data_IF_617365403084
#
_entry.id   IF_617365403084
#
_cell.length_a   1.000
_cell.length_b   1.000
_cell.length_c   1.000
_cell.angle_alpha   90.00
_cell.angle_beta   90.00
_cell.angle_gamma   90.00
#
_symmetry.space_group_name_H-M   'P 1'
#
loop_
_entity.id
_entity.type
_entity.pdbx_description
1 polymer ?
#
# COMPACT_ATOMS: atom_id res chain seq x y z
N UNK A 1 -12.98 7.54 -10.59
CA UNK A 1 -12.20 6.15 -10.17
C UNK A 1 -12.00 6.11 -9.26
N UNK A 2 -11.98 5.94 -7.67
CA UNK A 2 -11.52 6.03 -6.42
C UNK A 2 -10.08 5.91 -6.18
N UNK A 3 -9.15 6.64 -5.85
CA UNK A 3 -7.80 6.72 -5.37
C UNK A 3 -7.41 6.18 -4.13
N UNK A 4 -6.55 5.76 -3.74
CA UNK A 4 -6.31 5.56 -2.06
C UNK A 4 -5.17 6.66 -1.61
N UNK A 5 -5.22 6.18 -0.17
CA UNK A 5 -3.88 7.88 -0.18
C UNK A 5 -3.15 6.77 0.92
N UNK A 6 -1.86 6.94 0.72
CA UNK A 6 -1.03 6.44 1.58
C UNK A 6 0.13 7.36 2.21
N UNK A 7 0.59 6.81 3.81
CA UNK A 7 1.52 7.68 4.20
C UNK A 7 2.09 6.50 5.43
N UNK A 8 3.63 6.78 5.05
CA UNK A 8 4.39 5.66 5.37
C UNK A 8 5.74 6.27 5.95
N UNK A 9 6.43 5.75 6.99
CA UNK A 9 7.70 5.82 7.53
C UNK A 9 9.11 4.93 6.26
N UNK A 10 9.79 6.12 5.72
CA UNK A 10 10.84 5.99 4.76
C UNK A 10 12.23 5.19 5.39
N UNK A 11 12.92 5.19 4.65
CA UNK A 11 14.23 4.21 5.48
C UNK A 11 15.11 5.30 5.86
N UNK A 12 15.14 6.40 5.20
CA UNK A 12 15.94 7.85 5.67
C UNK A 12 16.73 7.93 4.59
N UNK A 13 16.47 8.13 3.33
CA UNK A 13 18.20 8.47 2.34
C UNK A 13 17.89 9.41 1.33
N UNK A 14 18.53 10.71 2.39
CA UNK A 14 18.83 11.93 1.61
C UNK A 14 19.52 11.78 0.34
N UNK A 15 20.42 11.16 0.21
CA UNK A 15 20.79 11.07 -1.15
C UNK A 15 20.42 10.35 -2.07
N UNK A 16 19.20 9.51 -2.02
CA UNK A 16 18.04 9.39 -2.52
C UNK A 16 17.23 9.89 -3.28
N UNK A 17 16.78 10.98 -2.01
CA UNK A 17 15.87 12.27 -2.38
C UNK A 17 15.60 13.24 -3.01
N UNK A 18 17.40 13.49 -2.79
CA UNK A 18 18.38 14.92 -3.66
C UNK A 18 19.00 14.35 -5.06
N UNK A 19 18.60 13.22 -5.57
CA UNK A 19 18.96 12.14 -6.86
C UNK A 19 20.71 12.28 -6.92
N UNK A 20 21.35 12.60 -5.46
CA UNK A 20 22.56 12.13 -5.04
C UNK A 20 23.38 10.55 -5.98
N UNK A 21 22.65 10.21 -6.77
CA UNK A 21 22.96 9.09 -7.10
C UNK A 21 21.73 8.59 -8.46
N UNK A 22 21.70 7.68 -9.38
CA UNK A 22 20.68 7.20 -9.67
C UNK A 22 20.19 5.70 -9.12
N UNK A 23 19.16 5.25 -8.86
CA UNK A 23 18.20 4.23 -8.52
C UNK A 23 17.51 3.44 -9.93
N UNK A 24 17.57 2.46 -10.24
CA UNK A 24 16.84 1.77 -11.10
C UNK A 24 15.39 1.91 -11.53
N UNK A 25 14.80 2.79 -10.75
CA UNK A 25 13.52 3.02 -10.72
C UNK A 25 13.13 4.46 -11.40
N UNK A 26 14.20 5.30 -11.47
CA UNK A 26 14.49 6.69 -11.40
C UNK A 26 14.82 6.74 -12.99
N UNK A 27 13.77 7.47 -13.93
CA UNK A 27 13.69 8.29 -15.08
C UNK A 27 14.33 9.45 -15.03
N UNK A 28 15.45 9.31 -15.86
CA UNK A 28 16.24 10.19 -15.56
C UNK A 28 15.59 11.68 -16.48
N UNK A 29 15.45 11.04 -17.46
CA UNK A 29 14.48 12.36 -18.53
C UNK A 29 13.75 13.29 -18.05
N UNK A 30 12.83 12.54 -16.81
CA UNK A 30 11.89 13.80 -15.54
C UNK A 30 12.54 14.17 -14.49
N UNK A 31 14.28 13.70 -14.12
CA UNK A 31 14.25 14.27 -12.64
C UNK A 31 14.65 16.02 -12.50
N UNK A 32 14.27 16.42 -13.56
CA UNK A 32 14.04 18.22 -13.36
C UNK A 32 12.54 18.60 -12.99
N UNK A 33 11.89 17.51 -13.46
CA UNK A 33 10.33 17.62 -12.74
C UNK A 33 10.49 17.98 -11.26
N UNK A 34 10.90 17.68 -10.47
CA UNK A 34 11.18 17.17 -8.85
C UNK A 34 10.71 18.51 -8.78
N UNK A 35 10.49 18.88 -7.30
CA UNK A 35 10.42 19.97 -6.86
C UNK A 35 10.64 19.58 -5.48
N UNK A 36 11.89 20.71 -5.22
CA UNK A 36 12.47 20.57 -3.72
C UNK A 36 11.86 21.79 -2.83
N UNK A 37 11.07 21.59 -1.89
CA UNK A 37 10.89 22.37 -0.74
C UNK A 37 11.55 23.03 -0.15
N UNK A 38 12.41 21.93 0.47
CA UNK A 38 13.50 22.54 1.61
C UNK A 38 14.82 21.57 1.35
N UNK A 39 16.22 21.83 1.03
CA UNK A 39 17.37 21.23 1.33
C UNK A 39 18.29 21.83 2.11
N UNK A 40 18.18 21.61 3.11
CA UNK A 40 19.63 22.19 4.67
C UNK A 40 20.39 21.52 5.25
N UNK A 41 21.82 21.68 5.37
CA UNK A 41 22.40 20.74 5.96
C UNK A 41 21.95 20.20 7.24
N UNK A 42 22.12 18.96 7.42
CA UNK A 42 21.32 18.00 8.28
C UNK A 42 22.08 18.56 9.63
N UNK A 43 23.37 18.66 9.65
CA UNK A 43 24.45 19.08 10.88
C UNK A 43 24.43 20.51 11.01
N UNK A 44 24.16 21.39 10.26
CA UNK A 44 23.72 23.06 10.43
C UNK A 44 22.40 23.02 11.44
N UNK A 45 21.45 22.12 10.89
CA UNK A 45 20.10 22.45 11.33
C UNK A 45 19.90 22.18 12.84
N UNK A 46 20.93 20.71 13.40
CA UNK A 46 21.57 20.60 14.87
C UNK A 46 22.03 21.31 15.39
N UNK A 47 23.00 22.21 14.83
CA UNK A 47 23.59 23.46 15.27
C UNK A 47 22.47 24.68 15.68
N UNK A 48 21.58 24.81 14.78
CA UNK A 48 20.93 25.86 14.86
C UNK A 48 19.33 25.79 15.98
N UNK A 49 19.54 24.03 16.01
CA UNK A 49 18.03 24.19 17.00
C UNK A 49 18.50 23.71 18.59
N UNK A 50 19.84 23.22 18.69
CA UNK A 50 19.99 22.44 19.81
C UNK A 50 21.09 23.32 20.58
N UNK A 51 22.20 24.04 19.87
CA UNK A 51 23.40 24.42 20.47
C UNK A 51 23.20 25.60 21.60
N UNK A 52 22.11 26.07 21.66
CA UNK A 52 21.69 26.72 22.88
C UNK A 52 21.05 26.51 24.32
N UNK A 53 20.74 25.29 24.14
CA UNK A 53 19.83 24.26 24.86
C UNK A 53 21.23 23.02 25.32
N UNK A 54 21.99 22.77 24.47
CA UNK A 54 23.35 22.47 24.75
C UNK A 54 23.99 22.67 25.71
N UNK A 55 24.31 24.33 25.34
CA UNK A 55 25.64 25.00 26.10
C UNK A 55 25.00 25.55 27.21
N UNK A 56 23.63 25.43 27.74
CA UNK A 56 23.04 25.66 28.90
C UNK A 56 22.86 24.07 30.05
N UNK A 57 22.98 23.55 29.22
CA UNK A 57 22.83 21.80 29.68
C UNK A 57 24.89 21.98 30.21
N UNK A 58 25.63 22.42 29.46
CA UNK A 58 26.89 21.85 29.83
C UNK A 58 27.34 22.88 30.78
N UNK A 59 26.96 24.06 30.62
CA UNK A 59 26.99 24.98 31.74
C UNK A 59 26.80 24.42 33.20
N UNK A 60 25.74 23.78 33.62
CA UNK A 60 25.38 23.06 35.15
C UNK A 60 26.40 21.63 35.01
N UNK A 61 27.01 21.36 34.15
CA UNK A 61 28.11 20.07 34.64
C UNK A 61 29.60 20.42 34.83
N UNK A 62 30.08 20.09 36.41
CA UNK A 62 31.23 20.48 36.92
C UNK A 62 32.26 19.31 36.19
N UNK A 63 32.61 18.46 35.51
CA UNK A 63 32.72 17.01 35.16
C UNK A 63 33.27 17.37 33.61
N UNK A 64 34.11 17.07 32.67
CA UNK A 64 34.65 17.33 31.41
C UNK A 64 33.82 16.11 31.00
N UNK A 65 34.00 14.94 31.54
CA UNK A 65 33.02 13.68 30.79
C UNK A 65 31.91 13.69 30.81
N UNK A 66 31.08 14.61 31.58
CA UNK A 66 30.07 14.93 32.01
C UNK A 66 28.61 15.78 30.51
N UNK A 67 29.81 16.27 30.00
CA UNK A 67 29.31 17.52 29.00
C UNK A 67 28.98 16.54 27.59
N UNK A 68 28.38 16.93 26.91
CA UNK A 68 28.63 16.48 25.30
C UNK A 68 29.06 17.76 24.93
N UNK A 69 29.80 17.33 23.98
CA UNK A 69 30.85 18.38 23.16
C UNK A 69 30.02 18.92 21.92
N UNK A 70 29.30 17.93 21.33
CA UNK A 70 28.75 18.09 20.15
C UNK A 70 27.53 17.29 20.12
N UNK A 71 26.16 17.95 20.15
CA UNK A 71 24.80 17.02 20.11
C UNK A 71 24.16 15.95 18.87
N UNK A 72 24.72 16.56 17.71
CA UNK A 72 24.72 15.77 16.24
C UNK A 72 25.87 14.81 16.42
N UNK A 73 26.98 14.47 16.83
CA UNK A 73 27.80 13.43 17.11
C UNK A 73 27.15 12.74 18.03
N UNK A 74 26.68 13.40 18.76
CA UNK A 74 25.96 12.29 20.44
C UNK A 74 24.53 11.68 19.85
N UNK A 75 23.85 12.17 18.75
CA UNK A 75 22.95 11.65 18.50
C UNK A 75 23.77 10.51 17.47
N UNK A 76 24.26 10.88 16.24
CA UNK A 76 24.42 9.63 15.42
C UNK A 76 25.30 8.38 16.05
N UNK A 77 25.68 8.89 17.36
CA UNK A 77 26.58 7.76 17.66
C UNK A 77 25.84 6.80 19.01
N UNK A 78 24.48 7.40 19.29
CA UNK A 78 23.04 7.27 20.14
C UNK A 78 22.38 5.72 19.37
N UNK A 79 22.03 4.97 20.48
CA UNK A 79 21.14 3.56 20.14
C UNK A 79 19.46 3.90 20.04
N UNK A 80 19.42 5.25 20.63
CA UNK A 80 18.21 5.54 21.48
C UNK A 80 17.06 6.24 20.23
N UNK A 81 18.00 7.34 19.86
CA UNK A 81 17.24 8.42 18.79
C UNK A 81 18.29 8.12 17.52
N UNK A 82 17.12 8.19 16.43
CA UNK A 82 17.80 8.64 14.92
C UNK A 82 18.25 10.19 14.42
N UNK A 83 19.16 10.58 14.07
CA UNK A 83 19.55 11.63 13.70
C UNK A 83 18.46 12.43 12.69
N UNK A 84 17.42 11.63 12.18
CA UNK A 84 16.24 11.93 11.11
C UNK A 84 15.15 10.94 11.07
N UNK A 85 13.72 11.16 10.86
CA UNK A 85 12.85 10.33 10.26
C UNK A 85 12.65 10.74 8.80
N UNK A 86 11.84 10.03 8.23
CA UNK A 86 11.34 9.63 7.07
C UNK A 86 10.15 9.76 6.74
N UNK A 87 8.65 10.62 5.95
CA UNK A 87 7.56 10.26 6.05
C UNK A 87 7.64 10.41 4.43
N UNK A 88 6.98 9.33 3.93
CA UNK A 88 6.79 9.11 2.32
C UNK A 88 5.29 9.07 2.11
N UNK A 89 4.07 10.13 1.13
CA UNK A 89 2.88 10.69 0.98
C UNK A 89 3.07 10.23 -0.69
N UNK A 90 1.63 9.86 -0.82
CA UNK A 90 1.64 9.69 -1.90
C UNK A 90 0.23 9.27 -2.04
N UNK A 91 -0.76 9.65 -3.12
CA UNK A 91 -2.17 9.70 -3.87
C UNK A 91 -1.89 9.02 -5.01
N UNK A 92 -3.06 7.98 -5.16
CA UNK A 92 -2.96 6.76 -6.16
C UNK A 92 -2.07 5.98 -6.15
N UNK A 93 -1.51 4.99 -7.19
CA UNK A 93 -0.48 4.60 -7.67
C UNK A 93 -0.47 5.04 -9.12
N UNK A 94 1.00 3.98 -10.09
CA UNK A 94 0.93 3.94 -10.93
C UNK A 94 -0.38 3.85 -12.27
N UNK A 95 -1.05 2.99 -11.95
CA UNK A 95 -2.33 2.77 -12.47
C UNK A 95 -3.28 4.03 -12.87
N UNK A 96 -3.35 4.86 -11.79
CA UNK A 96 -4.56 6.11 -11.85
C UNK A 96 -3.77 7.51 -11.06
N UNK A 97 -2.77 7.37 -10.87
CA UNK A 97 -1.77 8.72 -10.56
C UNK A 97 -1.00 8.65 -11.29
N UNK A 98 -0.13 7.78 -12.31
CA UNK A 98 1.43 7.78 -12.84
C UNK A 98 1.83 9.16 -13.14
N UNK A 99 3.35 8.67 -12.92
CA UNK A 99 3.87 10.07 -13.08
C UNK A 99 3.73 10.37 -14.39
N UNK A 100 3.59 11.98 -15.29
CA UNK A 100 3.23 12.05 -16.49
C UNK A 100 1.55 12.08 -16.96
N UNK A 101 1.09 11.36 -16.75
CA UNK A 101 -0.57 11.75 -16.90
C UNK A 101 -1.04 12.35 -16.30
N UNK A 102 -2.64 13.13 -16.72
CA UNK A 102 -3.34 13.93 -16.13
C UNK A 102 -3.51 14.04 -14.38
N UNK A 103 -3.82 12.85 -14.22
CA UNK A 103 -4.09 12.71 -12.76
C UNK A 103 -2.96 12.51 -11.78
N UNK A 104 -1.93 11.77 -12.68
CA UNK A 104 -0.47 12.51 -11.79
C UNK A 104 -0.20 13.72 -11.64
N UNK A 105 -0.08 14.48 -12.42
CA UNK A 105 0.16 16.02 -12.51
C UNK A 105 -1.11 16.51 -11.12
N UNK A 106 -2.77 15.86 -10.83
CA UNK A 106 -3.40 16.41 -10.05
C UNK A 106 -2.92 15.99 -8.62
N UNK A 107 -2.07 14.72 -8.47
CA UNK A 107 -1.71 14.06 -7.34
C UNK A 107 -0.54 14.98 -6.91
N UNK A 108 0.51 15.18 -7.82
CA UNK A 108 1.49 16.36 -7.43
C UNK A 108 1.13 17.74 -7.34
N UNK A 109 -0.08 18.40 -7.47
CA UNK A 109 -0.50 19.73 -6.87
C UNK A 109 -1.10 19.52 -5.99
N UNK A 110 -1.72 18.55 -5.68
CA UNK A 110 -2.76 18.04 -4.17
C UNK A 110 -1.07 17.61 -3.25
N UNK A 111 0.23 17.11 -3.43
CA UNK A 111 1.11 17.09 -2.40
C UNK A 111 2.11 18.20 -2.20
N UNK A 112 2.08 19.20 -3.17
CA UNK A 112 2.30 20.45 -3.27
C UNK A 112 1.86 21.40 -2.40
N UNK A 113 0.34 21.32 -2.41
CA UNK A 113 -0.34 22.09 -0.84
C UNK A 113 -0.58 21.02 0.19
N UNK A 114 0.02 20.20 0.19
CA UNK A 114 0.10 19.34 1.43
C UNK A 114 1.49 19.84 2.24
N UNK A 115 2.31 19.68 1.08
CA UNK A 115 3.75 20.20 1.56
C UNK A 115 3.84 21.62 2.31
N UNK A 116 3.10 22.35 1.25
CA UNK A 116 3.13 23.86 1.78
C UNK A 116 2.90 24.18 3.35
N UNK A 117 1.48 23.75 3.34
CA UNK A 117 0.91 23.63 4.89
C UNK A 117 1.41 22.88 6.29
N UNK A 118 2.60 21.76 5.59
CA UNK A 118 2.95 20.98 6.40
C UNK A 118 4.14 21.37 7.67
N UNK A 119 4.57 22.39 7.73
CA UNK A 119 5.17 22.63 8.39
C UNK A 119 4.43 23.13 9.81
N UNK A 120 3.31 24.08 9.67
CA UNK A 120 2.13 24.62 10.31
C UNK A 120 1.69 23.50 11.36
N UNK A 121 1.08 22.18 10.66
CA UNK A 121 0.39 20.69 10.61
C UNK A 121 1.91 20.34 12.25
N UNK A 122 2.82 20.70 11.94
CA UNK A 122 3.90 19.90 12.74
C UNK A 122 4.52 20.59 12.99
N UNK A 123 4.82 21.57 14.41
CA UNK A 123 5.23 22.50 14.89
C UNK A 123 6.72 22.31 15.28
N UNK A 124 6.76 20.98 16.55
CA UNK A 124 7.65 19.76 17.15
C UNK A 124 8.52 18.72 15.50
N UNK A 125 7.93 19.09 14.58
CA UNK A 125 8.85 18.05 13.40
C UNK A 125 9.78 19.15 12.88
N UNK A 126 10.87 19.33 13.02
CA UNK A 126 11.39 20.27 12.31
C UNK A 126 12.23 19.88 10.68
N UNK A 127 11.52 19.96 9.81
CA UNK A 127 11.82 19.37 7.89
C UNK A 127 12.92 20.28 7.93
N UNK A 128 14.32 19.59 7.22
CA UNK A 128 15.04 19.69 7.01
C UNK A 128 15.61 19.79 5.21
N UNK A 129 14.78 18.43 5.10
CA UNK A 129 14.52 18.42 3.43
C UNK A 129 13.25 17.49 2.75
N UNK A 130 12.75 18.56 2.19
CA UNK A 130 11.73 17.55 1.44
C UNK A 130 11.50 18.18 0.09
N UNK A 131 10.71 16.81 -1.04
CA UNK A 131 10.90 16.63 -1.64
C UNK A 131 10.01 15.74 -2.56
N UNK A 132 9.46 16.30 -3.87
CA UNK A 132 8.43 15.59 -4.70
C UNK A 132 8.94 14.89 -5.87
N UNK A 133 8.71 13.91 -6.02
CA UNK A 133 9.37 13.14 -6.89
C UNK A 133 8.43 13.03 -7.82
N UNK A 134 8.80 13.44 -9.28
CA UNK A 134 8.12 13.40 -10.36
C UNK A 134 8.91 12.23 -11.75
N UNK A 135 9.78 11.82 -11.30
CA UNK A 135 10.62 10.84 -12.04
C UNK A 135 10.50 9.30 -11.45
N UNK A 136 10.02 8.84 -11.07
CA UNK A 136 9.22 7.38 -10.90
C UNK A 136 7.78 7.34 -11.11
N UNK A 137 7.69 6.01 -10.42
CA UNK A 137 6.29 5.72 -11.01
C UNK A 137 4.93 6.59 -10.72
N UNK A 138 4.66 6.54 -9.73
CA UNK A 138 3.98 7.73 -9.38
C UNK A 138 4.18 8.51 -8.58
N UNK A 139 4.02 10.42 -8.67
CA UNK A 139 4.08 11.10 -7.95
C UNK A 139 3.96 11.00 -6.17
N UNK A 140 5.12 11.51 -5.22
CA UNK A 140 5.10 11.16 -3.61
C UNK A 140 6.59 11.82 -3.66
N UNK A 141 5.98 12.65 -1.91
CA UNK A 141 6.32 13.82 -1.45
C UNK A 141 7.46 12.88 -0.25
N UNK A 142 8.75 13.09 -0.12
CA UNK A 142 9.66 12.71 0.89
C UNK A 142 9.66 14.08 1.47
N UNK A 143 9.99 14.12 2.76
CA UNK A 143 9.83 14.52 4.16
C UNK A 143 10.57 13.71 5.06
N UNK A 144 11.67 14.80 5.44
CA UNK A 144 12.95 14.37 6.32
C UNK A 144 12.49 15.42 7.50
N UNK A 145 12.77 14.69 8.47
CA UNK A 145 12.43 16.03 9.29
C UNK A 145 12.83 15.49 11.03
N UNK A 146 13.71 16.39 11.98
CA UNK A 146 14.02 16.28 12.73
C UNK A 146 12.80 16.35 13.96
N UNK A 147 12.46 15.97 14.91
CA UNK A 147 11.70 15.51 16.03
C UNK A 147 12.28 16.44 17.45
N UNK A 148 11.96 17.28 17.90
CA UNK A 148 11.79 18.42 18.26
C UNK A 148 11.11 18.51 19.98
N UNK A 149 12.20 17.83 20.82
CA UNK A 149 11.37 17.97 22.20
C UNK A 149 11.85 19.17 22.85
N UNK A 150 10.96 20.08 23.47
CA UNK A 150 11.21 21.39 23.76
C UNK A 150 11.23 21.40 25.25
N UNK A 151 11.19 22.28 26.38
CA UNK A 151 10.94 22.30 27.79
C UNK A 151 10.69 21.03 28.63
N UNK A 152 12.31 20.42 28.26
CA UNK A 152 12.48 18.91 28.86
C UNK A 152 12.63 19.32 30.33
N UNK A 153 12.16 18.29 31.58
CA UNK A 153 12.96 18.70 32.86
C UNK A 153 13.95 17.81 33.13
N UNK A 154 14.39 16.65 32.22
CA UNK A 154 15.79 16.11 32.49
C UNK A 154 16.51 16.11 31.32
N UNK A 155 17.82 16.43 31.60
CA UNK A 155 18.46 16.04 30.51
C UNK A 155 18.49 17.49 29.88
N UNK A 156 18.97 17.82 28.57
CA UNK A 156 19.25 18.75 27.26
C UNK A 156 17.36 19.18 27.50
N UNK A 157 17.40 20.56 27.69
CA UNK A 157 15.35 21.01 27.49
C UNK A 157 14.98 20.78 26.25
N UNK A 158 15.93 21.37 25.12
CA UNK A 158 15.71 21.02 23.42
C UNK A 158 16.32 20.03 23.03
N UNK A 159 15.56 18.36 23.11
CA UNK A 159 16.45 17.36 22.60
C UNK A 159 15.34 17.01 21.67
N UNK A 160 16.10 15.64 20.96
CA UNK A 160 15.60 14.48 20.06
C UNK A 160 14.61 13.90 20.93
N UNK A 161 13.82 13.93 20.12
CA UNK A 161 12.82 12.38 20.80
C UNK A 161 11.45 12.62 20.21
N UNK A 162 11.29 11.69 19.34
CA UNK A 162 9.90 11.21 18.31
C UNK A 162 9.02 10.71 19.18
N UNK A 163 8.92 10.53 20.60
CA UNK A 163 7.66 10.60 21.74
C UNK A 163 7.48 11.51 21.85
N UNK A 164 8.65 12.55 22.40
CA UNK A 164 7.92 13.75 23.19
C UNK A 164 7.26 14.83 22.27
N UNK A 165 8.16 15.01 20.84
CA UNK A 165 7.60 16.07 19.69
C UNK A 165 6.20 15.41 19.52
N UNK A 166 5.79 14.63 19.50
CA UNK A 166 4.14 14.11 18.78
C UNK A 166 3.45 14.50 20.27
N UNK A 167 3.75 13.98 21.43
CA UNK A 167 3.32 14.42 22.63
C UNK A 167 3.17 16.22 22.82
N UNK A 168 4.14 16.89 22.45
CA UNK A 168 3.61 17.99 22.61
C UNK A 168 2.84 18.64 21.15
N UNK A 169 2.38 17.93 20.39
CA UNK A 169 1.51 18.16 19.40
C UNK A 169 0.10 17.70 19.75
N UNK A 170 0.14 16.50 21.00
CA UNK A 170 -1.28 16.52 21.53
C UNK A 170 -1.64 14.69 20.79
N UNK A 171 -0.03 13.99 20.43
CA UNK A 171 -0.74 12.64 20.20
C UNK A 171 -0.33 12.24 21.64
N UNK A 172 -1.02 10.85 21.75
CA UNK A 172 -0.94 10.22 22.94
C UNK A 172 -1.60 8.67 22.35
N UNK A 173 -0.49 7.65 22.84
CA UNK A 173 -0.64 6.16 22.39
C UNK A 173 -1.56 5.34 23.32
N UNK A 174 -2.23 5.17 22.71
CA UNK A 174 -3.54 4.06 23.20
C UNK A 174 -3.08 2.78 23.20
N UNK A 175 -1.93 1.77 23.64
CA UNK A 175 -1.45 0.80 23.76
C UNK A 175 -0.12 0.42 22.70
N UNK A 176 -0.06 -0.77 22.49
CA UNK A 176 0.78 -1.25 21.66
C UNK A 176 1.05 -1.26 20.16
N UNK A 177 -0.47 -0.94 20.12
CA UNK A 177 -0.77 -0.82 18.22
C UNK A 177 -1.30 0.40 17.98
N UNK A 178 -1.57 1.57 19.09
CA UNK A 178 -1.63 2.94 18.35
C UNK A 178 -0.97 3.81 19.21
N UNK A 179 0.47 3.64 18.64
CA UNK A 179 1.07 4.60 19.24
C UNK A 179 1.45 5.58 19.00
N UNK A 180 1.77 6.47 19.65
CA UNK A 180 1.88 8.56 18.69
C UNK A 180 2.26 8.38 17.67
N UNK A 181 2.96 8.13 17.00
CA UNK A 181 3.61 8.14 15.65
C UNK A 181 2.19 7.52 14.75
N UNK A 182 1.68 6.71 15.00
CA UNK A 182 0.58 5.78 14.67
C UNK A 182 -0.80 6.87 14.22
N UNK A 183 -1.01 7.26 15.27
CA UNK A 183 -2.06 8.64 15.42
C UNK A 183 -1.55 9.89 14.32
N UNK A 184 -0.51 10.13 14.78
CA UNK A 184 0.66 11.46 14.14
C UNK A 184 -0.01 11.25 12.06
N UNK A 185 0.57 9.62 12.05
CA UNK A 185 0.47 9.26 10.53
C UNK A 185 -1.07 9.43 10.04
N UNK A 186 -1.97 8.77 10.70
CA UNK A 186 -3.62 8.67 10.35
C UNK A 186 -3.90 10.23 10.41
N UNK A 187 -4.23 10.76 11.27
CA UNK A 187 -3.95 12.74 11.26
C UNK A 187 -3.22 13.26 9.93
N UNK A 188 -2.30 13.37 9.40
CA UNK A 188 -1.46 13.31 8.63
C UNK A 188 -1.88 12.90 7.05
N UNK A 189 -2.61 11.26 6.92
CA UNK A 189 -3.34 10.82 5.88
C UNK A 189 -4.82 11.90 5.73
N UNK A 190 -5.45 11.93 7.03
CA UNK A 190 -6.54 12.49 6.56
C UNK A 190 -6.52 14.03 6.31
N UNK A 191 -5.32 14.71 6.57
CA UNK A 191 -5.59 15.80 6.25
C UNK A 191 -4.77 15.91 4.69
N UNK A 192 -4.15 14.87 4.06
CA UNK A 192 -4.34 14.75 2.33
C UNK A 192 -5.01 14.01 1.63
N UNK A 193 -5.84 13.34 2.47
CA UNK A 193 -7.32 13.02 1.81
C UNK A 193 -8.02 14.49 1.49
N UNK A 194 -7.92 15.22 2.95
CA UNK A 194 -9.20 16.39 2.22
C UNK A 194 -8.65 17.42 1.32
N UNK A 195 -7.01 17.37 0.94
CA UNK A 195 -6.60 18.12 0.09
C UNK A 195 -6.70 17.66 -1.21
N UNK A 196 -6.66 16.20 -1.57
CA UNK A 196 -7.06 15.43 -1.94
C UNK A 196 -8.49 15.50 -2.84
N UNK A 197 -9.58 15.48 -2.02
CA UNK A 197 -10.83 15.84 -2.15
C UNK A 197 -10.96 17.33 -2.90
N UNK A 198 -10.23 18.36 -2.36
CA UNK A 198 -10.12 19.49 -3.41
C UNK A 198 -9.45 19.61 -4.45
N UNK A 199 -8.84 18.30 -4.72
CA UNK A 199 -8.22 18.61 -6.33
C UNK A 199 -9.09 17.48 -7.14
N UNK A 200 -10.40 17.22 -6.46
CA UNK A 200 -11.35 16.32 -7.25
C UNK A 200 -10.63 15.20 -7.18
N UNK A 201 -10.62 14.23 -6.34
CA UNK A 201 -9.98 12.79 -6.62
C UNK A 201 -11.42 12.54 -4.94
N UNK A 202 -12.14 11.35 -5.35
CA UNK A 202 -12.79 10.17 -4.47
C UNK A 202 -11.97 9.32 -4.19
N UNK A 203 -11.74 9.47 -2.81
CA UNK A 203 -10.66 8.84 -1.55
C UNK A 203 -11.19 7.38 -1.07
N UNK A 204 -10.74 6.43 -1.43
CA UNK A 204 -11.36 5.14 -1.24
C UNK A 204 -10.05 4.49 0.03
N UNK A 205 -10.48 3.72 0.83
CA UNK A 205 -10.47 3.57 1.94
C UNK A 205 -10.46 1.81 1.71
N UNK A 206 -8.65 1.07 1.71
CA UNK A 206 -8.63 -0.29 0.98
C UNK A 206 -8.09 -0.95 2.94
N UNK A 207 -8.67 -0.33 3.55
CA UNK A 207 -8.56 -1.14 4.88
C UNK A 207 -7.41 -1.51 5.42
N UNK A 208 -7.01 -1.09 6.85
CA UNK A 208 -5.77 -1.12 7.70
C UNK A 208 -4.53 -2.05 7.40
N UNK A 209 -4.93 -3.14 7.28
CA UNK A 209 -4.56 -4.27 7.73
C UNK A 209 -3.28 -5.37 6.64
N UNK A 210 -2.33 -3.86 5.69
CA UNK A 210 -1.32 -4.37 5.13
C UNK A 210 -0.34 -4.58 5.57
N UNK A 211 0.39 -5.36 5.84
CA UNK A 211 1.96 -5.10 6.52
C UNK A 211 2.98 -4.34 5.39
N UNK A 212 3.46 -3.64 6.17
CA UNK A 212 4.78 -2.37 5.19
C UNK A 212 5.35 -3.48 4.81
N UNK A 213 6.06 -3.23 3.27
CA UNK A 213 6.77 -4.25 2.39
C UNK A 213 7.82 -2.81 2.27
N UNK A 214 9.31 -3.11 1.91
CA UNK A 214 10.07 -2.75 0.93
C UNK A 214 9.52 -2.45 -0.28
N UNK A 215 10.21 -1.52 -0.97
CA UNK A 215 10.17 -1.71 -2.72
C UNK A 215 10.17 -3.15 -3.32
N UNK A 216 11.62 -3.66 -3.38
CA UNK A 216 11.70 -5.42 -3.52
C UNK A 216 10.73 -5.95 -3.10
N UNK A 217 10.40 -6.08 -1.75
CA UNK A 217 8.96 -6.96 -1.50
C UNK A 217 7.69 -6.67 -2.04
N UNK A 218 7.50 -5.32 -2.43
CA UNK A 218 6.74 -4.67 -2.87
C UNK A 218 6.71 -5.70 -4.38
N UNK A 219 7.54 -5.22 -5.25
CA UNK A 219 7.39 -5.92 -6.57
C UNK A 219 7.18 -7.39 -6.22
N UNK A 220 8.11 -7.89 -5.54
CA UNK A 220 7.82 -9.31 -5.21
C UNK A 220 6.34 -9.72 -5.21
N UNK A 221 5.75 -9.19 -3.78
CA UNK A 221 4.24 -9.49 -3.89
C UNK A 221 3.41 -8.91 -5.21
N UNK A 222 3.51 -7.99 -6.06
CA UNK A 222 2.96 -7.65 -7.28
C UNK A 222 2.93 -8.64 -8.01
N UNK A 223 4.48 -9.02 -8.40
CA UNK A 223 4.60 -10.43 -9.57
C UNK A 223 4.15 -11.29 -8.89
N UNK A 224 4.00 -11.98 -7.35
CA UNK A 224 3.23 -12.79 -6.99
C UNK A 224 1.66 -12.74 -7.39
N UNK A 225 1.50 -11.57 -6.96
CA UNK A 225 -0.63 -11.50 -7.08
C UNK A 225 -0.49 -11.55 -8.45
N UNK A 226 -0.19 -10.85 -9.78
CA UNK A 226 -0.03 -10.89 -10.78
C UNK A 226 -0.16 -12.85 -11.28
N UNK A 227 0.48 -13.40 -11.07
CA UNK A 227 0.78 -14.64 -11.64
C UNK A 227 -0.74 -15.33 -10.92
N UNK A 228 -0.61 -14.99 -9.35
CA UNK A 228 -1.92 -15.77 -9.23
C UNK A 228 -3.48 -15.59 -9.73
N UNK A 229 -3.37 -14.23 -10.26
CA UNK A 229 -4.64 -13.44 -11.24
C UNK A 229 -4.33 -14.34 -12.33
N UNK A 230 -3.13 -14.69 -12.81
CA UNK A 230 -3.43 -15.60 -14.37
C UNK A 230 -3.57 -16.62 -13.85
N UNK A 231 -3.58 -17.57 -12.30
CA UNK A 231 -3.69 -18.75 -12.18
C UNK A 231 -5.67 -18.75 -12.19
N UNK A 232 -5.93 -17.75 -11.02
CA UNK A 232 -7.43 -17.68 -11.05
C UNK A 232 -8.28 -17.53 -12.63
N UNK A 233 -7.79 -16.74 -13.48
CA UNK A 233 -8.77 -15.93 -14.96
C UNK A 233 -8.39 -18.13 -15.24
N UNK A 234 -7.57 -18.47 -15.63
CA UNK A 234 -7.42 -20.24 -16.00
C UNK A 234 -8.32 -20.76 -15.77
N UNK A 235 -8.25 -21.15 -14.12
CA UNK A 235 -9.23 -22.09 -13.01
C UNK A 235 -10.45 -21.53 -13.48
N UNK A 236 -11.10 -20.24 -13.57
CA UNK A 236 -12.59 -19.57 -14.28
C UNK A 236 -12.95 -19.85 -15.12
N UNK A 237 -11.78 -20.34 -16.47
CA UNK A 237 -12.20 -20.62 -18.41
C UNK A 237 -12.18 -22.10 -18.09
N UNK A 238 -11.55 -23.13 -17.51
CA UNK A 238 -11.91 -24.28 -17.41
C UNK A 238 -13.18 -24.70 -16.65
N UNK A 239 -13.33 -24.04 -15.36
CA UNK A 239 -14.50 -24.18 -14.50
C UNK A 239 -15.85 -23.89 -15.43
N UNK A 240 -16.01 -23.00 -16.40
CA UNK A 240 -16.74 -22.62 -17.39
C UNK A 240 -17.00 -23.61 -18.28
N UNK A 241 -16.05 -24.29 -18.87
CA UNK A 241 -15.65 -25.63 -19.69
C UNK A 241 -16.49 -26.72 -18.79
N UNK A 242 -16.14 -27.05 -17.60
CA UNK A 242 -16.37 -28.38 -16.82
C UNK A 242 -18.05 -28.00 -16.82
N UNK A 243 -18.43 -26.95 -16.61
CA UNK A 243 -20.00 -26.98 -16.65
C UNK A 243 -20.80 -27.00 -17.83
N UNK A 244 -20.34 -26.24 -18.51
CA UNK A 244 -21.12 -26.82 -19.92
C UNK A 244 -20.74 -28.44 -20.29
N UNK A 245 -19.89 -29.10 -19.83
CA UNK A 245 -19.73 -30.20 -20.74
C UNK A 245 -20.31 -31.43 -19.28
N UNK A 246 -20.63 -30.99 -18.25
CA UNK A 246 -21.93 -31.20 -17.16
C UNK A 246 -22.69 -31.02 -17.65
N UNK A 247 -23.71 -29.77 -17.86
CA UNK A 247 -24.76 -29.31 -18.64
C UNK A 247 -25.25 -30.43 -19.56
N UNK A 248 -24.20 -30.62 -20.95
CA UNK A 248 -24.48 -31.55 -21.79
C UNK A 248 -24.32 -33.26 -21.14
N UNK A 249 -23.67 -33.33 -20.42
CA UNK A 249 -23.97 -34.64 -19.94
C UNK A 249 -24.90 -35.02 -19.25
N UNK A 250 -25.70 -34.23 -18.77
CA UNK A 250 -27.34 -34.38 -17.79
C UNK A 250 -28.07 -34.13 -19.21
N UNK A 251 -27.93 -33.50 -20.25
CA UNK A 251 -28.86 -33.90 -21.71
C UNK A 251 -28.80 -35.65 -22.26
N UNK A 252 -27.26 -35.44 -22.12
CA UNK A 252 -27.38 -37.41 -22.82
C UNK A 252 -27.70 -38.31 -21.78
N UNK A 253 -27.62 -38.15 -20.04
CA UNK A 253 -28.34 -38.76 -19.29
C UNK A 253 -30.27 -39.04 -19.06
N UNK A 254 -30.46 -37.79 -19.58
CA UNK A 254 -31.77 -37.93 -19.82
C UNK A 254 -32.42 -38.60 -20.62
N UNK A 255 -32.09 -38.41 -22.07
CA UNK A 255 -32.25 -39.43 -22.59
C UNK A 255 -31.54 -40.57 -22.82
N UNK A 256 -30.52 -41.22 -22.35
CA UNK A 256 -30.49 -42.51 -22.07
C UNK A 256 -31.98 -43.06 -20.92
N UNK A 257 -31.88 -42.52 -20.26
CA UNK A 257 -32.97 -42.88 -19.07
C UNK A 257 -34.00 -42.93 -19.89
N UNK A 258 -34.91 -42.16 -20.80
CA UNK A 258 -35.53 -42.32 -21.78
C UNK A 258 -35.79 -43.37 -22.49
N UNK A 259 -34.82 -43.93 -22.95
CA UNK A 259 -34.43 -44.75 -23.72
C UNK A 259 -34.49 -46.38 -23.14
N UNK A 260 -33.74 -46.18 -21.84
CA UNK A 260 -34.31 -47.24 -21.04
C UNK A 260 -35.11 -47.84 -20.22
N UNK A 261 -35.98 -46.47 -20.55
CA UNK A 261 -37.28 -47.36 -19.86
C UNK A 261 -38.48 -47.56 -21.45
N UNK A 262 -38.05 -47.45 -22.64
CA UNK A 262 -38.76 -47.90 -23.92
C UNK A 262 -38.22 -49.18 -24.09
N UNK A 263 -36.80 -49.54 -23.53
CA UNK A 263 -36.13 -50.97 -23.65
C UNK A 263 -36.61 -52.00 -22.97
N UNK A 264 -37.18 -51.43 -21.23
CA UNK A 264 -37.75 -52.63 -20.33
C UNK A 264 -39.21 -52.92 -21.18
N UNK A 265 -39.96 -52.76 -21.79
CA UNK A 265 -40.86 -53.08 -22.33
C UNK A 265 -40.72 -54.12 -23.98
N UNK A 266 -39.30 -53.98 -24.08
CA UNK A 266 -39.33 -54.67 -25.67
C UNK A 266 -39.11 -56.67 -25.12
N UNK A 267 -38.33 -56.27 -23.96
CA UNK A 267 -37.90 -57.49 -23.12
C UNK A 267 -38.94 -58.28 -22.67
N UNK A 268 -40.41 -57.99 -22.49
CA UNK A 268 -41.51 -58.36 -22.08
C UNK A 268 -42.13 -59.30 -23.50
N UNK A 269 -41.66 -58.93 -24.24
CA UNK A 269 -42.23 -59.13 -25.99
C UNK A 269 -41.95 -60.83 -26.27
N UNK A 270 -42.55 -61.72 -25.49
CA UNK A 270 -42.84 -62.87 -26.05
C UNK A 270 -43.59 -63.28 -27.03
N UNK A 271 -43.02 -63.79 -28.19
CA UNK A 271 -43.23 -63.77 -29.63
C UNK A 271 -44.82 -65.08 -29.63
N UNK A 272 -45.88 -64.92 -29.81
CA UNK A 272 -46.56 -66.14 -29.82
C UNK A 272 -46.49 -66.81 -30.90
N UNK A 273 -45.92 -68.19 -30.43
CA UNK A 273 -45.81 -69.03 -31.65
C UNK A 273 -47.10 -70.18 -32.16
N UNK A 274 -47.09 -70.07 -33.67
CA UNK A 274 -48.59 -70.83 -33.95
C UNK A 274 -48.42 -72.22 -33.68
N UNK A 275 -49.40 -73.01 -34.19
CA UNK A 275 -49.78 -74.45 -33.73
C UNK A 275 -48.44 -75.60 -34.70
N UNK A 276 -47.89 -75.04 -35.88
CA UNK A 276 -46.73 -75.45 -36.37
C UNK A 276 -45.30 -74.93 -36.29
N UNK A 277 -45.29 -74.43 -34.98
CA UNK A 277 -43.89 -73.75 -34.64
C UNK A 277 -43.34 -72.70 -34.92
N UNK A 278 -43.79 -72.17 -36.04
CA UNK A 278 -43.56 -71.25 -37.00
C UNK A 278 -44.19 -69.42 -35.60
N UNK A 279 -43.00 -68.52 -35.76
CA UNK A 279 -43.69 -67.63 -35.21
C UNK A 279 -43.89 -66.72 -35.47
N UNK A 280 -45.47 -66.20 -34.89
CA UNK A 280 -46.27 -65.17 -35.69
C UNK A 280 -45.31 -63.47 -36.09
N UNK A 281 -45.88 -63.33 -37.17
CA UNK A 281 -45.23 -61.57 -37.07
C UNK A 281 -45.83 -60.71 -35.94
N UNK A 282 -45.43 -59.94 -35.41
CA UNK A 282 -45.98 -58.61 -34.96
C UNK A 282 -46.52 -57.47 -35.98
N UNK A 283 -47.44 -57.07 -36.58
CA UNK A 283 -47.49 -55.94 -37.41
C UNK A 283 -47.59 -54.55 -36.91
N UNK A 284 -47.17 -52.90 -37.59
CA UNK A 284 -46.71 -52.36 -36.80
C UNK A 284 -47.75 -51.48 -35.63
N UNK A 285 -49.22 -51.60 -36.17
CA UNK A 285 -50.75 -51.32 -35.60
C UNK A 285 -50.76 -52.40 -34.46
N UNK A 286 -50.09 -53.31 -33.81
CA UNK A 286 -49.91 -54.28 -32.74
C UNK A 286 -49.34 -53.79 -31.60
N UNK A 287 -47.55 -52.97 -32.56
CA UNK A 287 -47.25 -52.60 -31.43
C UNK A 287 -47.33 -50.97 -30.94
N UNK A 288 -48.27 -50.46 -31.98
CA UNK A 288 -48.39 -49.04 -30.92
C UNK A 288 -49.77 -48.77 -29.69
N UNK A 289 -49.71 -49.89 -29.56
CA UNK A 289 -50.74 -50.46 -28.56
C UNK A 289 -50.32 -51.04 -27.24
N UNK A 290 -49.22 -51.04 -27.26
CA UNK A 290 -48.42 -51.29 -26.15
C UNK A 290 -47.67 -50.36 -25.48
#
# INVERSE_FOLDING_TARGET
MGVTISGMTGAGSIRHNNRSFSAANVDRSRTEQNIVFCNEDLKQVYHMVFDEALAAYNAKKTKTRDKIPDYYEHIRQSKQEKLFHEAIFQIGNMSDCGCGTPDGERAAAALKDFAESFAERNPHLRVFNMVLHMDEATPHLHVDFIPVATEQSRGLSTRVSMKQALKQQGFVGVGRKQTEWAAWMEREKEALTEIAQRHDFEIISLGTNRPHMDLPQFKEAAARLEAVQQQTAAVEREVAELERQRDALKGTVRLLKEADRVNAPLHDIQPEKTLTGAVKGVTVDQVEQL
#
